data_IF_483816708243
#
_entry.id   IF_483816708243
#
_cell.length_a   1.000
_cell.length_b   1.000
_cell.length_c   1.000
_cell.angle_alpha   90.00
_cell.angle_beta   90.00
_cell.angle_gamma   90.00
#
_symmetry.space_group_name_H-M   'P 1'
#
loop_
_entity.id
_entity.type
_entity.pdbx_description
1 polymer ?
#
# COMPACT_ATOMS: atom_id res chain seq x y z
N UNK A 1 -12.99 -2.97 13.20
CA UNK A 1 -11.74 -2.96 14.20
C UNK A 1 -11.06 -3.77 12.85
N UNK A 2 -10.04 -2.76 12.76
CA UNK A 2 -9.07 -3.07 11.19
C UNK A 2 -7.35 -3.39 11.89
N UNK A 3 -7.03 -3.27 13.33
CA UNK A 3 -6.51 -2.71 14.17
C UNK A 3 -5.40 -3.82 13.78
N UNK A 4 -4.10 -3.83 13.11
CA UNK A 4 -3.14 -4.57 13.02
C UNK A 4 -3.20 -5.73 11.86
N UNK A 5 -3.69 -4.22 10.46
CA UNK A 5 -3.39 -5.21 9.13
C UNK A 5 -1.68 -4.85 8.39
N UNK A 6 -0.86 -5.09 9.82
CA UNK A 6 0.35 -5.43 9.60
C UNK A 6 0.61 -6.76 8.21
N UNK A 7 0.34 -7.47 8.09
CA UNK A 7 0.79 -8.50 7.49
C UNK A 7 -0.01 -8.29 6.28
N UNK A 8 -0.75 -7.09 5.49
CA UNK A 8 -1.07 -6.56 4.50
C UNK A 8 -0.59 -5.65 4.10
N UNK A 9 0.16 -4.27 5.17
CA UNK A 9 0.52 -3.06 4.90
C UNK A 9 2.06 -2.75 4.81
N UNK A 10 2.90 -4.13 5.48
CA UNK A 10 4.33 -4.11 5.86
C UNK A 10 5.15 -4.90 4.55
N UNK A 11 5.62 -4.32 3.73
CA UNK A 11 6.31 -4.80 2.70
C UNK A 11 6.83 -3.85 1.47
N UNK A 12 7.37 -4.01 0.43
CA UNK A 12 8.00 -3.60 -0.66
C UNK A 12 7.03 -2.82 -1.87
N UNK A 13 6.13 -1.96 -0.77
CA UNK A 13 4.90 -1.40 -1.38
C UNK A 13 5.59 -0.23 -2.39
N UNK A 14 6.43 0.45 -2.24
CA UNK A 14 7.46 1.92 -2.56
C UNK A 14 7.47 1.48 -4.33
N UNK A 15 7.20 -0.01 -4.58
CA UNK A 15 7.82 0.21 -6.07
C UNK A 15 6.30 0.14 -6.91
N UNK A 16 5.79 0.09 -6.09
CA UNK A 16 4.47 0.02 -7.23
C UNK A 16 3.73 -1.52 -8.04
N UNK A 17 4.72 -2.13 -7.94
CA UNK A 17 4.08 -3.46 -8.53
C UNK A 17 3.78 -4.35 -7.43
N UNK A 18 2.09 -4.65 -8.19
CA UNK A 18 1.02 -5.13 -7.01
C UNK A 18 1.64 -6.96 -7.16
N UNK A 19 1.78 -7.49 -7.84
CA UNK A 19 2.47 -8.91 -7.98
C UNK A 19 3.43 -8.86 -7.53
N UNK A 20 4.59 -7.77 -7.27
CA UNK A 20 5.50 -7.82 -6.01
C UNK A 20 4.86 -7.52 -4.69
N UNK A 21 4.33 -7.12 -4.50
CA UNK A 21 3.69 -6.69 -3.11
C UNK A 21 2.56 -7.81 -2.30
N UNK A 22 2.11 -9.08 -3.78
CA UNK A 22 1.08 -9.45 -3.66
C UNK A 22 2.77 -10.45 -2.70
N UNK A 23 3.47 -11.12 -3.84
CA UNK A 23 4.26 -12.35 -3.84
C UNK A 23 5.11 -11.64 -2.13
N UNK A 24 5.23 -10.94 -1.59
CA UNK A 24 5.71 -10.02 -0.57
C UNK A 24 4.60 -10.70 0.82
N UNK A 25 3.58 -10.04 0.89
CA UNK A 25 2.29 -10.80 1.49
C UNK A 25 2.24 -12.16 1.70
N UNK A 26 2.53 -12.94 0.53
CA UNK A 26 2.71 -14.82 0.78
C UNK A 26 3.80 -14.99 1.86
N UNK A 27 5.19 -14.59 1.11
CA UNK A 27 5.92 -14.74 1.78
C UNK A 27 6.48 -14.23 3.42
N UNK A 28 5.65 -13.45 3.80
CA UNK A 28 5.39 -12.60 4.92
C UNK A 28 4.85 -13.61 5.83
N UNK A 29 3.33 -13.66 5.54
CA UNK A 29 2.30 -14.72 6.34
C UNK A 29 2.36 -16.03 6.40
N UNK A 30 3.56 -16.81 5.11
CA UNK A 30 3.76 -17.96 5.05
C UNK A 30 5.30 -18.11 6.38
N UNK A 31 5.54 -17.30 6.11
CA UNK A 31 7.47 -17.43 7.24
C UNK A 31 7.03 -17.14 8.58
N UNK A 32 6.47 -16.06 8.54
CA UNK A 32 5.64 -15.54 10.16
C UNK A 32 4.89 -16.38 10.92
N UNK A 33 4.01 -17.23 10.10
CA UNK A 33 2.75 -18.01 10.83
C UNK A 33 3.38 -19.36 10.52
N UNK A 34 3.76 -19.85 9.51
CA UNK A 34 4.11 -21.23 9.76
C UNK A 34 5.40 -21.50 9.34
N UNK A 35 6.43 -21.00 9.42
CA UNK A 35 8.14 -21.29 9.07
C UNK A 35 8.14 -21.99 8.30
N UNK A 36 7.85 -21.46 6.75
CA UNK A 36 7.57 -21.71 5.51
C UNK A 36 7.95 -20.76 4.81
N UNK A 37 8.80 -21.04 4.11
CA UNK A 37 9.00 -20.38 2.86
C UNK A 37 8.67 -20.62 1.36
N UNK A 38 7.57 -19.90 0.98
CA UNK A 38 6.56 -20.43 -0.23
C UNK A 38 7.25 -19.79 -1.43
N UNK A 39 7.72 -18.32 -1.60
CA UNK A 39 8.01 -17.98 -2.56
C UNK A 39 8.95 -18.47 -4.07
N UNK A 40 10.17 -19.37 -3.58
CA UNK A 40 10.14 -20.31 -4.56
C UNK A 40 8.83 -21.19 -5.75
N UNK A 41 7.80 -21.61 -4.93
CA UNK A 41 6.52 -21.95 -5.70
C UNK A 41 5.97 -21.10 -6.73
N UNK A 42 6.24 -19.82 -6.70
CA UNK A 42 6.08 -18.95 -7.90
C UNK A 42 6.62 -19.25 -9.00
N UNK A 43 7.27 -19.57 -9.78
CA UNK A 43 8.29 -20.44 -11.21
C UNK A 43 7.94 -21.98 -11.02
N UNK A 44 8.02 -22.50 -9.78
CA UNK A 44 8.20 -24.01 -10.07
C UNK A 44 7.90 -24.54 -8.88
N UNK A 45 7.47 -25.89 -8.60
CA UNK A 45 7.58 -26.54 -7.94
C UNK A 45 8.54 -26.46 -6.38
N UNK A 46 8.08 -26.13 -4.84
CA UNK A 46 8.96 -25.84 -4.15
C UNK A 46 9.76 -26.77 -4.02
N UNK A 47 11.17 -26.62 -3.49
CA UNK A 47 12.27 -27.67 -3.98
C UNK A 47 12.20 -28.77 -3.00
N UNK A 48 11.93 -28.47 -1.66
CA UNK A 48 11.85 -29.75 -0.58
C UNK A 48 10.70 -29.93 0.30
N UNK A 49 9.54 -28.91 0.33
CA UNK A 49 8.08 -29.00 0.57
C UNK A 49 7.57 -29.16 -0.54
N UNK A 50 5.94 -30.44 0.06
CA UNK A 50 4.88 -30.47 -1.12
C UNK A 50 4.07 -29.20 -1.74
N UNK A 51 4.52 -28.08 -2.14
CA UNK A 51 3.83 -27.31 -2.21
C UNK A 51 3.88 -26.79 -3.90
N UNK A 52 3.36 -27.19 -4.44
CA UNK A 52 3.34 -26.08 -5.93
C UNK A 52 3.01 -25.20 -6.40
N UNK A 53 3.70 -24.95 -7.60
CA UNK A 53 2.98 -23.46 -8.18
C UNK A 53 1.60 -23.15 -8.18
N UNK A 54 0.69 -24.47 -8.18
CA UNK A 54 -0.84 -24.20 -7.80
C UNK A 54 -1.02 -23.53 -6.65
N UNK A 55 -0.44 -24.06 -5.57
CA UNK A 55 -0.62 -23.72 -4.10
C UNK A 55 -0.20 -22.09 -3.81
N UNK A 56 0.46 -21.90 -4.33
CA UNK A 56 1.33 -20.76 -4.42
C UNK A 56 0.63 -19.29 -5.43
N UNK A 57 -0.10 -19.66 -6.54
CA UNK A 57 -1.35 -18.72 -7.49
C UNK A 57 -2.64 -19.23 -6.69
N UNK A 58 -3.40 -20.25 -5.74
CA UNK A 58 -4.07 -20.12 -5.13
C UNK A 58 -3.90 -19.06 -4.00
N UNK A 59 -2.97 -18.73 -3.45
CA UNK A 59 -2.56 -18.04 -2.40
C UNK A 59 -3.04 -16.41 -2.87
N UNK A 60 -1.75 -16.20 -4.58
CA UNK A 60 -1.67 -15.16 -4.87
C UNK A 60 -3.00 -14.63 -5.23
N UNK A 61 -4.08 -15.53 -5.48
CA UNK A 61 -5.75 -15.04 -5.90
C UNK A 61 -5.97 -14.78 -4.55
N UNK A 62 -6.30 -15.15 -3.14
CA UNK A 62 -6.54 -14.66 -2.37
C UNK A 62 -6.11 -13.08 -1.72
N UNK A 63 -4.78 -12.93 -1.71
CA UNK A 63 -4.26 -11.94 -1.29
C UNK A 63 -4.55 -10.22 -2.95
N UNK A 64 -4.62 -10.72 -4.09
CA UNK A 64 -5.16 -10.13 -5.03
C UNK A 64 -6.68 -9.38 -4.74
N UNK A 65 -7.26 -10.48 -4.04
CA UNK A 65 -8.57 -10.22 -3.45
C UNK A 65 -8.85 -9.60 -2.45
N UNK A 66 -7.51 -8.87 -1.94
CA UNK A 66 -7.74 -7.96 -0.63
C UNK A 66 -7.36 -6.54 -0.63
N UNK A 67 -8.05 -5.81 -0.14
CA UNK A 67 -7.81 -4.23 -0.19
C UNK A 67 -7.37 -3.69 1.27
N UNK A 68 -6.30 -2.83 0.85
CA UNK A 68 -6.02 -1.91 2.03
C UNK A 68 -6.76 -1.07 2.30
N UNK A 69 -7.67 -0.41 3.34
CA UNK A 69 -7.95 0.67 3.57
C UNK A 69 -6.54 2.02 2.87
N UNK A 70 -7.52 2.57 2.90
CA UNK A 70 -6.77 3.88 2.56
C UNK A 70 -6.66 4.77 3.69
N UNK A 71 -7.66 4.91 4.43
CA UNK A 71 -7.71 5.44 5.89
C UNK A 71 -7.69 4.20 6.88
N UNK A 72 -5.92 4.14 7.38
CA UNK A 72 -5.63 3.43 8.75
C UNK A 72 -6.15 3.61 10.30
N UNK A 73 -6.79 2.28 10.56
CA UNK A 73 -7.28 2.27 12.14
C UNK A 73 -6.81 3.49 12.84
N UNK A 74 -7.35 4.06 13.93
CA UNK A 74 -6.73 4.63 14.83
C UNK A 74 -6.49 3.95 16.11
N UNK A 75 -5.27 3.66 16.15
CA UNK A 75 -5.27 2.24 17.23
C UNK A 75 -5.06 3.22 18.73
N UNK A 76 -5.26 4.21 18.87
CA UNK A 76 -5.56 4.85 20.26
C UNK A 76 -4.98 6.75 20.30
N UNK A 77 -5.62 7.46 21.25
CA UNK A 77 -5.39 8.68 21.34
C UNK A 77 -3.68 8.84 21.12
N UNK A 78 -3.93 10.25 19.97
CA UNK A 78 -2.26 10.60 20.20
C UNK A 78 -1.78 11.36 21.10
N UNK A 79 -0.87 10.85 21.30
CA UNK A 79 0.36 11.23 22.90
C UNK A 79 0.22 13.25 22.52
N UNK A 80 0.20 13.49 23.75
CA UNK A 80 -0.30 15.32 23.64
C UNK A 80 1.14 15.87 23.68
N UNK A 81 2.08 15.17 23.67
CA UNK A 81 3.67 15.62 23.44
C UNK A 81 3.39 16.69 22.47
N UNK A 82 5.37 17.57 22.28
CA UNK A 82 5.25 18.92 21.55
C UNK A 82 5.21 18.00 20.62
N UNK A 83 6.01 17.37 19.93
CA UNK A 83 6.47 16.41 18.40
C UNK A 83 4.95 16.40 18.00
N UNK A 84 3.78 15.80 18.71
CA UNK A 84 2.63 15.66 18.05
C UNK A 84 2.26 16.89 17.93
N UNK A 85 1.95 17.43 18.68
CA UNK A 85 1.30 19.00 18.05
C UNK A 85 1.89 20.02 17.09
N UNK A 86 3.14 19.54 17.07
CA UNK A 86 4.15 19.94 15.54
C UNK A 86 4.06 18.98 14.98
N UNK A 87 3.57 17.78 14.65
CA UNK A 87 3.26 17.20 13.81
C UNK A 87 1.70 17.52 13.15
N UNK A 88 1.06 17.67 14.00
CA UNK A 88 -0.35 17.94 13.65
C UNK A 88 -0.52 19.26 12.63
N UNK A 89 0.15 20.40 13.60
CA UNK A 89 0.50 21.65 12.29
C UNK A 89 1.00 21.59 11.19
N UNK A 90 2.27 20.89 11.42
CA UNK A 90 2.46 20.66 9.93
C UNK A 90 1.89 19.56 8.90
N UNK A 91 0.94 18.97 9.71
CA UNK A 91 0.48 18.36 8.40
C UNK A 91 -1.12 18.90 8.16
N UNK A 92 -1.50 19.66 8.64
CA UNK A 92 -2.55 20.61 8.40
C UNK A 92 -2.13 21.82 7.23
N UNK A 93 -0.23 22.44 7.36
CA UNK A 93 0.01 23.06 6.72
C UNK A 93 0.11 22.67 5.20
N UNK A 94 0.82 21.10 4.89
CA UNK A 94 0.91 20.66 3.75
C UNK A 94 -0.34 20.43 3.35
N UNK A 95 -1.06 19.82 3.78
CA UNK A 95 -2.56 19.28 3.60
C UNK A 95 -3.24 20.80 2.54
N UNK A 96 -2.60 22.21 3.54
CA UNK A 96 -3.93 23.56 2.59
C UNK A 96 -2.57 23.39 1.49
N UNK A 97 -1.05 23.42 1.58
CA UNK A 97 -0.11 23.28 0.21
C UNK A 97 -0.63 22.65 -1.28
N UNK A 98 -0.92 20.89 -0.43
CA UNK A 98 -1.53 20.43 -1.66
C UNK A 98 -2.85 20.76 -2.21
N UNK A 99 -3.60 21.05 -1.87
CA UNK A 99 -5.23 21.79 -2.16
C UNK A 99 -4.80 22.84 -2.74
N UNK A 100 -3.90 24.01 -2.24
CA UNK A 100 -3.80 25.19 -3.69
C UNK A 100 -2.57 24.58 -4.80
N UNK A 101 -2.24 23.92 -4.85
CA UNK A 101 -1.12 23.22 -5.72
C UNK A 101 -2.41 22.82 -6.73
N UNK A 102 -3.37 21.78 -6.13
CA UNK A 102 -3.90 21.27 -7.01
C UNK A 102 -4.77 22.14 -7.78
N UNK A 103 -5.34 23.08 -6.88
CA UNK A 103 -6.29 24.17 -7.82
C UNK A 103 -5.39 25.03 -8.99
N UNK A 104 -3.68 24.91 -8.66
CA UNK A 104 -3.32 25.89 -9.25
C UNK A 104 -3.22 25.02 -10.98
N UNK A 105 -2.67 23.84 -10.29
CA UNK A 105 -2.88 23.12 -11.57
C UNK A 105 -4.30 22.76 -12.30
N UNK A 106 -5.33 22.70 -11.93
CA UNK A 106 -6.20 22.89 -12.97
C UNK A 106 -6.86 23.90 -13.46
N UNK A 107 -6.58 25.07 -12.56
CA UNK A 107 -7.05 26.22 -13.26
C UNK A 107 -5.56 26.52 -14.40
N UNK A 108 -4.37 26.08 -14.73
CA UNK A 108 -3.69 25.91 -15.50
C UNK A 108 -3.98 25.35 -16.90
N UNK A 109 -4.30 23.61 -16.63
CA UNK A 109 -4.78 22.63 -17.49
C UNK A 109 -6.39 23.15 -18.10
N UNK A 110 -7.20 24.10 -17.62
CA UNK A 110 -8.54 24.37 -17.51
C UNK A 110 -8.17 25.87 -18.95
N UNK A 111 -7.00 26.46 -18.42
CA UNK A 111 -6.22 27.47 -19.31
C UNK A 111 -5.76 27.11 -20.80
N UNK A 112 -4.98 25.91 -20.97
CA UNK A 112 -4.28 25.79 -21.89
C UNK A 112 -5.43 24.51 -22.45
N UNK A 113 -6.08 23.70 -22.24
CA UNK A 113 -7.07 23.33 -22.93
C UNK A 113 -8.17 24.41 -23.33
N UNK A 114 -8.43 24.91 -23.23
CA UNK A 114 -9.47 26.39 -23.86
C UNK A 114 -8.30 27.09 -24.78
N UNK A 115 -7.32 27.30 -24.72
CA UNK A 115 -6.57 27.84 -25.54
C UNK A 115 -5.98 26.75 -26.78
N UNK A 116 -6.16 25.83 -26.75
CA UNK A 116 -6.38 24.53 -27.92
C UNK A 116 -7.48 24.34 -28.66
N UNK A 117 -9.08 24.72 -27.71
CA UNK A 117 -9.84 24.06 -28.41
C UNK A 117 -10.68 25.26 -28.83
N UNK A 118 -9.80 26.60 -29.20
CA UNK A 118 -9.95 27.32 -30.07
C UNK A 118 -9.48 27.40 -31.39
N UNK A 119 -8.31 26.86 -31.77
CA UNK A 119 -8.10 26.27 -32.88
C UNK A 119 -8.40 25.35 -33.92
#
# INVERSE_FOLDING_TARGET
DLAALGFLTVGRTFRGNVHDIIDDRIDLVTRGLMGLSVACARCHDHKYEPIGIDDYYALHGIFASTETPEELPIIGEPPQTQEAKAFAEKMAELEQNLVDHEQAIYERALREAVAHAAD
#
